data_IF_716494316900
#
_entry.id   IF_716494316900
#
_cell.length_a   1.000
_cell.length_b   1.000
_cell.length_c   1.000
_cell.angle_alpha   90.00
_cell.angle_beta   90.00
_cell.angle_gamma   90.00
#
_symmetry.space_group_name_H-M   'P 1'
#
loop_
_entity.id
_entity.type
_entity.pdbx_description
1 polymer ?
#
# COMPACT_ATOMS: atom_id res chain seq x y z
N UNK A 1 21.62 -7.25 0.93
CA UNK A 1 20.16 -7.10 0.56
C UNK A 1 20.74 -7.55 -0.80
N UNK A 2 21.78 -8.65 -0.86
CA UNK A 2 22.28 -9.15 -2.25
C UNK A 2 21.19 -10.18 -3.34
N UNK A 3 20.28 -10.27 -2.53
CA UNK A 3 19.73 -11.78 -3.27
C UNK A 3 18.40 -11.28 -4.61
N UNK A 4 17.88 -10.07 -4.42
CA UNK A 4 16.85 -9.27 -4.89
C UNK A 4 17.49 -8.32 -5.31
N UNK A 5 18.08 -8.01 -7.01
CA UNK A 5 18.66 -6.88 -7.75
C UNK A 5 17.15 -6.03 -7.90
N UNK A 6 16.07 -6.61 -7.94
CA UNK A 6 15.07 -6.09 -8.95
C UNK A 6 13.84 -5.84 -7.78
N UNK A 7 12.63 -4.95 -8.02
CA UNK A 7 11.37 -5.14 -7.19
C UNK A 7 10.55 -4.84 -8.35
N UNK A 8 9.90 -5.88 -8.60
CA UNK A 8 9.00 -6.20 -9.70
C UNK A 8 7.57 -6.23 -9.37
N UNK A 9 6.76 -7.03 -7.71
CA UNK A 9 5.68 -6.79 -7.71
C UNK A 9 5.99 -6.20 -5.86
N UNK A 10 5.46 -5.43 -5.84
CA UNK A 10 5.17 -4.47 -4.45
C UNK A 10 3.41 -5.73 -3.96
N UNK A 11 3.67 -5.86 -2.64
CA UNK A 11 2.54 -6.31 -2.25
C UNK A 11 1.85 -6.33 -0.93
N UNK A 12 0.87 -5.29 -0.75
CA UNK A 12 0.55 -4.26 -0.20
C UNK A 12 -1.15 -4.92 0.44
N UNK A 13 -0.47 -5.74 2.01
CA UNK A 13 -1.35 -6.71 2.86
C UNK A 13 -1.16 -6.38 4.29
N UNK A 14 -0.81 -4.89 4.51
CA UNK A 14 -0.75 -4.79 5.89
C UNK A 14 -2.47 -3.80 5.88
N UNK A 15 -2.96 -4.37 6.55
CA UNK A 15 -4.53 -3.68 6.89
C UNK A 15 -4.79 -3.96 8.26
N UNK A 16 -5.92 -3.17 8.87
CA UNK A 16 -6.60 -3.45 10.06
C UNK A 16 -8.34 -2.96 10.06
N UNK A 17 -8.36 -3.48 11.02
CA UNK A 17 -10.00 -3.10 11.58
C UNK A 17 -10.38 -3.12 13.08
N UNK A 18 -10.54 -1.87 12.64
CA UNK A 18 -11.23 -1.63 14.78
C UNK A 18 -12.78 -2.13 14.65
N UNK A 19 -13.23 -2.87 15.83
CA UNK A 19 -14.34 -3.18 15.72
C UNK A 19 -14.96 -2.16 16.58
N UNK A 20 -16.45 -1.10 16.05
CA UNK A 20 -17.24 -0.75 17.34
C UNK A 20 -18.34 -0.02 16.66
N UNK A 21 -19.37 0.02 17.34
CA UNK A 21 -20.59 0.14 17.06
C UNK A 21 -20.28 1.49 16.37
N UNK A 22 -20.93 1.62 15.10
CA UNK A 22 -20.65 2.81 14.03
C UNK A 22 -20.81 4.43 14.36
N UNK A 23 -21.82 4.71 15.58
CA UNK A 23 -21.94 5.68 16.09
C UNK A 23 -20.75 5.83 17.46
N UNK A 24 -20.34 5.02 17.76
CA UNK A 24 -19.05 4.66 19.09
C UNK A 24 -17.56 4.90 18.36
N UNK A 25 -17.39 4.88 17.06
CA UNK A 25 -16.17 5.13 16.08
C UNK A 25 -15.49 6.47 16.59
N UNK A 26 -14.28 6.64 17.10
CA UNK A 26 -13.71 7.73 17.45
C UNK A 26 -12.75 7.96 16.52
N UNK A 27 -12.42 9.20 16.53
CA UNK A 27 -11.89 10.00 15.77
C UNK A 27 -10.56 9.19 15.66
N UNK A 28 -9.77 8.89 16.96
CA UNK A 28 -8.60 7.71 16.89
C UNK A 28 -8.38 6.91 16.25
N UNK A 29 -9.40 6.16 16.57
CA UNK A 29 -10.02 4.61 15.72
C UNK A 29 -10.22 5.09 14.34
N UNK A 30 -10.69 5.89 13.96
CA UNK A 30 -10.98 6.12 12.09
C UNK A 30 -9.36 6.61 11.64
N UNK A 31 -8.79 7.42 12.48
CA UNK A 31 -7.54 7.94 11.52
C UNK A 31 -5.94 6.66 11.72
N UNK A 32 -6.12 5.96 12.62
CA UNK A 32 -5.95 4.49 12.52
C UNK A 32 -5.45 3.45 11.97
N UNK A 33 -7.14 3.35 11.43
CA UNK A 33 -7.16 2.45 10.72
C UNK A 33 -7.13 2.97 9.04
N UNK A 34 -7.43 4.18 8.80
CA UNK A 34 -6.52 4.96 7.26
C UNK A 34 -5.07 5.34 7.68
N UNK A 35 -4.45 5.44 8.45
CA UNK A 35 -2.68 5.79 8.65
C UNK A 35 -2.26 4.11 8.06
N UNK A 36 -2.66 2.74 8.17
CA UNK A 36 -2.14 1.89 8.01
C UNK A 36 -2.93 1.66 6.50
N UNK A 37 -4.68 1.58 6.19
CA UNK A 37 -4.99 0.88 5.10
C UNK A 37 -4.69 2.01 3.95
N UNK A 38 -4.79 3.19 4.07
CA UNK A 38 -5.04 4.30 3.26
C UNK A 38 -3.37 4.47 2.93
N UNK A 39 -2.97 5.65 3.88
CA UNK A 39 -2.08 6.45 3.92
C UNK A 39 -0.86 5.53 3.92
N UNK A 40 0.05 4.36 4.71
CA UNK A 40 0.39 3.42 4.08
C UNK A 40 0.49 2.73 2.82
N UNK A 41 -0.43 2.22 2.59
CA UNK A 41 -1.30 1.50 1.31
C UNK A 41 -0.15 2.36 0.64
N UNK A 42 -0.49 3.72 0.28
CA UNK A 42 -0.39 4.83 -0.91
C UNK A 42 1.04 5.04 -0.70
N UNK A 43 1.17 5.51 0.11
CA UNK A 43 3.37 5.94 0.27
C UNK A 43 3.85 4.87 -0.23
N UNK A 44 3.83 3.25 0.38
CA UNK A 44 4.47 2.40 -0.07
C UNK A 44 4.08 2.11 -1.55
N UNK A 45 3.26 2.50 -2.01
CA UNK A 45 3.37 1.87 -3.58
C UNK A 45 4.15 3.03 -4.07
N UNK A 46 3.60 4.33 -3.70
CA UNK A 46 4.74 5.46 -4.22
C UNK A 46 5.70 5.23 -4.43
N UNK A 47 6.64 4.53 -3.14
CA UNK A 47 8.07 4.43 -3.21
C UNK A 47 8.01 3.66 -3.68
N UNK A 48 7.27 2.28 -4.49
CA UNK A 48 7.73 0.79 -5.62
C UNK A 48 7.65 1.42 -7.09
N UNK A 49 6.81 2.54 -7.53
CA UNK A 49 6.25 3.51 -8.73
C UNK A 49 8.06 4.07 -8.95
N UNK A 50 8.23 4.90 -7.69
CA UNK A 50 9.52 5.67 -8.10
C UNK A 50 10.58 4.60 -8.65
N UNK A 51 10.91 3.54 -7.54
CA UNK A 51 12.07 2.47 -7.92
C UNK A 51 11.59 1.66 -9.21
N UNK A 52 10.44 1.61 -9.18
CA UNK A 52 10.15 0.81 -11.09
C UNK A 52 10.48 1.80 -12.13
N UNK A 53 9.94 3.39 -12.12
CA UNK A 53 10.32 4.29 -13.08
C UNK A 53 11.60 4.85 -13.28
N UNK A 54 12.35 5.02 -11.92
CA UNK A 54 14.35 4.97 -11.97
C UNK A 54 14.58 3.86 -12.60
N UNK A 55 14.52 3.01 -12.45
CA UNK A 55 14.96 1.52 -13.72
C UNK A 55 14.47 1.36 -14.89
N UNK A 56 13.19 2.34 -15.30
CA UNK A 56 12.28 1.62 -16.71
C UNK A 56 11.90 0.77 -16.65
N UNK A 57 11.83 -0.05 -15.93
CA UNK A 57 10.86 -1.40 -15.92
C UNK A 57 9.28 -1.28 -15.89
N UNK A 58 8.75 -1.89 -16.34
CA UNK A 58 7.52 -2.05 -15.58
C UNK A 58 7.25 -3.17 -14.31
N UNK A 59 6.17 -3.30 -13.96
CA UNK A 59 5.86 -3.38 -12.38
C UNK A 59 4.46 -3.84 -12.12
N UNK A 60 4.20 -3.95 -10.56
CA UNK A 60 2.65 -4.60 -10.52
C UNK A 60 2.62 -3.88 -8.75
N UNK A 61 1.72 -3.07 -8.15
CA UNK A 61 1.24 -3.33 -7.33
C UNK A 61 -0.32 -3.99 -6.62
N UNK A 62 0.02 -4.69 -5.95
CA UNK A 62 -1.40 -5.64 -5.35
C UNK A 62 -1.62 -4.94 -4.32
N UNK A 63 -2.80 -4.69 -4.38
CA UNK A 63 -3.45 -4.21 -3.03
C UNK A 63 -4.73 -5.31 -2.47
N UNK A 64 -4.55 -6.12 -1.34
CA UNK A 64 -5.83 -6.64 -0.74
C UNK A 64 -6.97 -6.74 -1.38
N UNK A 65 -7.53 -5.43 -1.69
CA UNK A 65 -8.96 -4.94 -2.51
C UNK A 65 -9.07 -4.32 -3.61
N UNK A 66 -7.51 -4.22 -3.95
CA UNK A 66 -7.64 -3.58 -5.45
C UNK A 66 -6.19 -3.81 -6.27
N UNK A 67 -6.25 -4.53 -7.65
CA UNK A 67 -5.23 -4.15 -8.63
C UNK A 67 -5.34 -2.96 -9.08
N UNK A 68 -3.95 -2.80 -9.07
CA UNK A 68 -3.29 -0.91 -9.36
C UNK A 68 -2.27 -1.27 -10.46
N UNK A 69 -2.32 -0.75 -11.47
CA UNK A 69 -1.36 -0.92 -12.56
C UNK A 69 -0.87 0.23 -13.02
N UNK A 70 0.65 -0.16 -12.45
CA UNK A 70 1.58 0.85 -12.19
C UNK A 70 2.35 1.74 -13.83
N UNK A 71 1.97 2.00 -14.53
CA UNK A 71 2.25 2.42 -15.98
C UNK A 71 2.13 1.33 -17.16
N UNK A 72 1.81 1.93 -18.03
CA UNK A 72 1.80 1.97 -19.79
C UNK A 72 3.54 2.51 -19.52
#
# INVERSE_FOLDING_TARGET
MEQFNRLDIMVNNAGMEIHSPFLDVTEEQFDRVLGIDLKGTFFCAQAAAREMVKRQIAGASLISHQFMKICQ
#
